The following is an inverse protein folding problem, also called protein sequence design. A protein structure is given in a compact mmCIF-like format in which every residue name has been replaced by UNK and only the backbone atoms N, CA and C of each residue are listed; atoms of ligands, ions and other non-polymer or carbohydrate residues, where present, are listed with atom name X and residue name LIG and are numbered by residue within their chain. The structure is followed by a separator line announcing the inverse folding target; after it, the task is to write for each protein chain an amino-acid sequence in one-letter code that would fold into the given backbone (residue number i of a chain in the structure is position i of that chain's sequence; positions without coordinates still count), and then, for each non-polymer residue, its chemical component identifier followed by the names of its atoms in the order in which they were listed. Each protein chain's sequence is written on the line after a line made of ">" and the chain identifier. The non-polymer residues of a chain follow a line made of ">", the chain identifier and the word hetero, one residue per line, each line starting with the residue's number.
data_IF_509557784875
#
_entry.id   IF_509557784875
#
_cell.length_a   1.000
_cell.length_b   1.000
_cell.length_c   1.000
_cell.angle_alpha   90.00
_cell.angle_beta   90.00
_cell.angle_gamma   90.00
#
_symmetry.space_group_name_H-M   'P 1'
#
loop_
_entity.id
_entity.type
_entity.pdbx_description
1 polymer ?
#
# COMPACT_ATOMS: atom_id res chain seq x y z
N UNK A 1 4.54 3.55 9.08
CA UNK A 1 4.46 4.21 7.65
C UNK A 1 3.04 3.84 7.37
N UNK A 2 2.71 4.07 5.83
CA UNK A 2 1.00 4.23 5.74
C UNK A 2 0.62 2.79 5.21
N UNK A 3 -1.13 2.59 5.40
CA UNK A 3 -1.59 1.09 4.65
C UNK A 3 -1.00 0.62 3.42
N UNK A 4 -1.26 0.06 2.90
CA UNK A 4 -0.79 -0.72 1.52
C UNK A 4 -2.32 -2.13 1.69
N UNK A 5 -2.23 -2.89 0.70
CA UNK A 5 -3.77 -3.38 0.63
C UNK A 5 -3.37 -4.59 0.56
N UNK A 6 -2.26 -4.89 1.50
CA UNK A 6 -2.29 -6.31 2.22
C UNK A 6 -3.26 -6.59 3.51
N UNK A 7 -3.24 -7.75 3.38
CA UNK A 7 -4.65 -7.89 4.80
C UNK A 7 -4.38 -9.71 5.43
N UNK A 8 -4.51 -10.04 6.35
CA UNK A 8 -4.01 -11.60 7.20
C UNK A 8 -5.56 -11.95 6.53
N UNK A 9 -5.50 -13.43 6.20
CA UNK A 9 -6.98 -14.32 6.02
C UNK A 9 -7.20 -15.13 7.27
N UNK A 10 -8.41 -14.41 8.06
CA UNK A 10 -8.89 -15.81 8.84
C UNK A 10 -8.19 -16.06 10.08
N UNK A 11 -7.44 -15.29 10.12
CA UNK A 11 -6.04 -15.70 11.77
C UNK A 11 -5.12 -17.31 11.54
N UNK A 12 -4.89 -17.01 10.10
CA UNK A 12 -3.94 -18.27 9.47
C UNK A 12 -2.87 -17.67 9.65
N UNK A 13 -2.35 -16.36 10.13
CA UNK A 13 -0.58 -15.82 9.93
C UNK A 13 0.04 -15.64 8.15
N UNK A 14 -1.66 -16.33 7.06
CA UNK A 14 -1.55 -16.08 5.56
C UNK A 14 -1.48 -14.49 5.45
N UNK A 15 -1.08 -13.92 4.40
CA UNK A 15 -1.64 -12.56 4.07
C UNK A 15 -2.01 -12.81 2.22
N UNK A 16 -3.00 -11.76 2.22
CA UNK A 16 -3.32 -11.29 0.41
C UNK A 16 -3.50 -10.33 0.54
N UNK A 17 -3.30 -9.90 -0.77
CA UNK A 17 -3.71 -8.60 -1.47
C UNK A 17 -5.18 -8.19 -1.55
N UNK A 18 -5.78 -7.37 -0.92
CA UNK A 18 -7.23 -7.29 -0.34
C UNK A 18 -8.33 -7.16 -1.67
N UNK A 19 -7.93 -7.08 -2.79
CA UNK A 19 -8.40 -6.49 -4.31
C UNK A 19 -8.59 -7.96 -4.89
N UNK A 20 -7.56 -8.46 -5.18
CA UNK A 20 -7.73 -9.59 -5.82
C UNK A 20 -7.55 -10.78 -4.80
N UNK A 21 -7.36 -11.36 -3.44
CA UNK A 21 -7.18 -12.14 -2.95
C UNK A 21 -6.14 -13.10 -3.46
N UNK A 22 -5.08 -12.68 -3.95
CA UNK A 22 -3.60 -13.29 -4.66
C UNK A 22 -2.68 -12.80 -3.07
N UNK A 23 -2.44 -14.79 -3.02
CA UNK A 23 -0.95 -14.61 -1.73
C UNK A 23 -0.08 -13.93 -1.95
N UNK A 24 0.42 -13.29 -1.01
CA UNK A 24 1.59 -12.31 -0.92
C UNK A 24 2.50 -13.59 -0.83
N UNK A 25 2.94 -13.82 -2.06
CA UNK A 25 4.37 -15.12 -2.17
C UNK A 25 5.54 -14.95 -1.69
N UNK A 26 6.17 -13.30 -1.81
CA UNK A 26 7.46 -13.02 -1.97
C UNK A 26 7.22 -11.55 -1.10
N UNK A 27 7.93 -11.42 0.42
CA UNK A 27 7.82 -10.15 1.37
C UNK A 27 8.70 -9.42 1.17
N UNK A 28 8.24 -8.20 1.40
CA UNK A 28 9.59 -7.36 1.54
C UNK A 28 9.31 -6.78 3.45
N UNK A 29 9.07 -8.01 3.96
CA UNK A 29 8.95 -8.26 5.82
C UNK A 29 10.25 -7.50 6.04
N UNK A 30 10.07 -6.61 7.22
CA UNK A 30 10.80 -6.16 8.28
C UNK A 30 11.48 -7.01 9.19
N UNK A 31 12.58 -6.98 9.56
CA UNK A 31 13.22 -8.18 10.45
C UNK A 31 12.31 -8.35 11.48
N UNK A 32 12.08 -9.84 11.59
CA UNK A 32 11.31 -10.51 12.52
C UNK A 32 9.89 -10.05 12.08
N UNK A 33 9.31 -9.65 10.91
CA UNK A 33 8.11 -9.73 10.12
C UNK A 33 7.75 -10.74 9.56
N UNK A 34 5.89 -11.39 9.93
CA UNK A 34 5.22 -10.98 10.51
C UNK A 34 5.54 -11.18 11.60
N UNK A 35 4.91 -10.38 12.88
CA UNK A 35 5.22 -10.88 14.42
C UNK A 35 4.40 -10.43 15.25
N UNK A 36 2.90 -9.90 14.60
CA UNK A 36 1.84 -10.09 15.70
C UNK A 36 0.79 -11.29 15.40
N UNK A 37 0.71 -11.95 16.05
CA UNK A 37 -0.28 -13.32 15.71
C UNK A 37 -1.71 -13.36 16.30
N UNK A 38 -1.83 -11.81 16.16
CA UNK A 38 -3.36 -11.39 16.32
C UNK A 38 -4.48 -11.45 15.31
N UNK A 39 -5.44 -11.94 15.05
CA UNK A 39 -6.72 -11.96 14.27
C UNK A 39 -7.01 -10.56 13.52
N UNK A 40 -6.58 -10.91 12.37
CA UNK A 40 -6.83 -9.28 11.52
C UNK A 40 -5.97 -8.45 11.55
N UNK A 41 -4.34 -8.73 11.21
CA UNK A 41 -3.57 -7.67 11.16
C UNK A 41 -3.95 -7.12 9.45
N UNK A 42 -3.12 -6.31 9.11
CA UNK A 42 -3.34 -5.74 7.84
C UNK A 42 -1.52 -4.94 7.95
N UNK A 43 -1.13 -4.68 6.63
CA UNK A 43 0.17 -4.62 6.39
C UNK A 43 0.33 -3.17 5.64
N UNK A 44 1.00 -2.46 6.69
CA UNK A 44 1.72 -1.17 6.53
C UNK A 44 3.29 -1.07 6.00
N UNK A 45 3.72 -0.41 5.64
CA UNK A 45 4.96 0.26 5.01
C UNK A 45 5.48 0.66 6.14
N UNK A 46 7.17 0.35 6.66
CA UNK A 46 8.08 0.54 7.63
C UNK A 46 8.85 1.63 7.01
N UNK A 47 8.61 3.09 6.99
CA UNK A 47 9.77 3.98 6.68
C UNK A 47 10.63 4.16 7.18
N UNK A 48 10.75 3.81 7.97
CA UNK A 48 12.17 3.63 8.93
C UNK A 48 13.21 2.57 8.66
N UNK A 49 12.63 1.40 8.17
CA UNK A 49 13.63 0.38 7.59
C UNK A 49 13.57 0.03 6.02
N UNK A 50 13.60 1.30 5.39
CA UNK A 50 13.57 1.06 3.65
C UNK A 50 11.98 0.60 3.29
N UNK A 51 11.33 1.26 3.61
CA UNK A 51 9.41 0.57 3.08
C UNK A 51 9.38 -0.76 3.17
N UNK A 52 10.28 -1.54 3.71
CA UNK A 52 10.04 -2.65 4.54
C UNK A 52 8.58 -3.12 4.57
N UNK A 53 7.73 -4.43 5.26
CA UNK A 53 6.17 -4.52 5.64
C UNK A 53 6.21 -4.32 7.15
N UNK A 54 5.21 -4.45 7.76
CA UNK A 54 5.16 -4.59 9.07
C UNK A 54 3.60 -4.63 8.87
N UNK A 55 3.09 -5.85 9.91
CA UNK A 55 1.82 -6.08 9.84
C UNK A 55 1.32 -5.24 11.35
N UNK A 56 -0.15 -4.75 11.41
CA UNK A 56 -0.19 -4.35 11.98
C UNK A 56 -2.35 -3.94 12.45
N UNK A 57 -2.74 -4.12 13.65
CA UNK A 57 -4.03 -4.46 14.06
C UNK A 57 -4.51 -3.24 12.93
N UNK A 58 -5.87 -3.74 12.20
CA UNK A 58 -6.76 -3.22 11.46
C UNK A 58 -7.34 -2.12 12.01
N UNK A 59 -7.42 -1.73 13.38
CA UNK A 59 -8.06 -0.53 13.45
C UNK A 59 -6.94 0.39 13.87
N UNK A 60 -6.00 0.27 13.65
CA UNK A 60 -4.63 1.82 13.70
C UNK A 60 -4.97 2.40 12.67
N UNK A 61 -4.87 3.66 13.27
CA UNK A 61 -5.05 5.07 12.54
C UNK A 61 -4.34 5.47 12.18
N UNK A 62 -3.35 5.27 10.59
CA UNK A 62 -2.49 5.46 9.74
C UNK A 62 -2.65 6.79 8.20
N UNK A 63 -1.05 7.20 8.03
CA UNK A 63 -1.76 7.58 6.78
C UNK A 63 -1.83 6.44 5.59
N UNK A 64 -2.08 6.28 4.33
CA UNK A 64 -2.52 5.18 3.54
C UNK A 64 -1.78 5.25 2.09
N UNK A 65 -1.36 4.27 1.14
CA UNK A 65 -1.18 4.47 -0.21
C UNK A 65 -2.32 4.26 -0.83
N UNK A 66 -2.62 5.08 -1.83
CA UNK A 66 -3.45 4.38 -3.24
C UNK A 66 -2.80 4.27 -4.29
N UNK A 67 -3.25 3.07 -5.64
CA UNK A 67 -2.77 2.83 -6.45
C UNK A 67 -3.80 2.97 -7.29
N UNK A 68 -3.95 3.59 -8.81
CA UNK A 68 -5.02 3.59 -9.69
C UNK A 68 -4.09 3.10 -11.27
N UNK A 69 -5.11 2.64 -12.17
CA UNK A 69 -4.37 2.52 -13.04
C UNK A 69 -3.98 3.74 -14.12
N UNK A 70 -3.08 3.84 -14.58
CA UNK A 70 -2.80 4.89 -16.03
C UNK A 70 -3.89 5.17 -16.71
N UNK A 71 -4.02 6.71 -17.29
CA UNK A 71 -5.45 6.85 -17.71
C UNK A 71 -5.06 6.46 -19.20
N UNK A 72 -6.06 5.69 -19.76
CA UNK A 72 -5.94 4.80 -21.08
C UNK A 72 -6.20 5.95 -22.42
N UNK A 73 -5.95 5.70 -23.31
CA UNK A 73 -6.30 6.55 -24.65
C UNK A 73 -7.68 6.47 -24.82
N UNK A 74 -7.98 7.52 -25.31
CA UNK A 74 -7.76 8.88 -25.98
C UNK A 74 -7.50 10.02 -25.20
N UNK A 75 -7.35 9.74 -23.57
CA UNK A 75 -6.74 10.84 -22.98
C UNK A 75 -5.05 11.13 -22.76
N UNK A 76 -4.77 12.32 -22.07
CA UNK A 76 -3.43 12.25 -22.04
C UNK A 76 -2.90 10.84 -21.65
N UNK A 77 -2.04 10.87 -21.66
CA UNK A 77 -1.02 9.49 -20.73
C UNK A 77 -0.19 9.65 -19.98
N UNK A 78 -0.91 9.49 -18.50
CA UNK A 78 -0.58 9.88 -17.60
C UNK A 78 -1.50 9.63 -16.21
N UNK A 79 -1.52 9.71 -14.89
CA UNK A 79 -2.08 9.20 -13.88
C UNK A 79 -3.29 10.78 -13.27
N UNK A 80 -4.56 9.73 -12.83
CA UNK A 80 -5.82 9.99 -12.55
C UNK A 80 -5.66 11.35 -11.78
N UNK A 81 -6.26 12.50 -11.26
CA UNK A 81 -6.33 13.94 -10.63
C UNK A 81 -6.18 13.22 -9.08
N UNK A 82 -5.01 13.75 -8.37
CA UNK A 82 -4.48 13.67 -7.53
C UNK A 82 -3.56 12.50 -7.13
N UNK A 83 -3.48 11.86 -8.63
CA UNK A 83 -2.13 10.70 -8.71
C UNK A 83 -1.06 11.40 -9.32
N UNK A 84 0.35 10.68 -8.96
CA UNK A 84 1.19 10.93 -9.58
C UNK A 84 1.49 9.52 -9.95
N UNK A 85 2.50 9.59 -11.21
CA UNK A 85 3.65 8.71 -11.67
C UNK A 85 4.67 8.28 -10.96
N UNK A 86 4.68 6.75 -10.87
CA UNK A 86 5.90 6.15 -10.20
C UNK A 86 5.76 5.28 -11.09
N UNK A 87 7.10 4.89 -11.84
CA UNK A 87 7.02 3.47 -12.74
C UNK A 87 5.62 3.71 -13.93
N UNK A 88 5.16 2.58 -14.13
CA UNK A 88 3.90 2.46 -14.87
C UNK A 88 2.90 2.80 -14.03
N UNK A 89 3.06 2.68 -12.80
CA UNK A 89 2.17 2.91 -11.77
C UNK A 89 1.73 4.54 -11.24
N UNK A 90 0.74 4.56 -11.00
CA UNK A 90 -0.05 6.09 -10.26
C UNK A 90 -0.40 5.51 -8.95
N UNK A 91 0.11 6.83 -8.46
CA UNK A 91 -0.34 6.71 -6.71
C UNK A 91 -0.46 7.42 -6.33
N UNK A 92 -0.88 7.48 -5.04
CA UNK A 92 -1.53 8.80 -4.52
C UNK A 92 -1.34 8.47 -2.69
N UNK A 93 -0.72 9.45 -1.77
CA UNK A 93 -0.62 9.35 -0.61
C UNK A 93 -1.57 10.06 -0.11
N UNK A 94 -2.53 9.21 0.98
CA UNK A 94 -3.50 10.17 1.90
C UNK A 94 -2.52 10.32 2.97
N UNK A 95 -2.74 11.59 3.43
CA UNK A 95 -1.97 12.46 4.76
C UNK A 95 -2.93 12.10 5.71
N UNK A 96 -4.37 11.62 5.99
CA UNK A 96 -5.30 11.42 6.90
C UNK A 96 -5.08 10.35 7.64
N UNK A 97 -4.79 9.96 9.14
CA UNK A 97 -4.78 9.11 9.66
C UNK A 97 -6.38 8.27 9.82
N UNK A 98 -6.04 7.10 8.87
CA UNK A 98 -7.81 6.25 9.12
C UNK A 98 -7.14 4.88 9.55
N UNK A 99 -8.44 3.99 10.28
CA UNK A 99 -7.94 2.79 10.04
C UNK A 99 -7.75 2.10 8.40
N UNK A 100 -8.01 0.85 8.72
CA UNK A 100 -7.35 0.11 7.10
C UNK A 100 -8.57 -0.33 6.38
N UNK A 101 -9.78 -0.09 6.87
CA UNK A 101 -10.99 -0.08 6.38
C UNK A 101 -11.47 1.19 5.43
N UNK A 102 -11.39 2.60 6.62
CA UNK A 102 -11.85 3.82 6.23
C UNK A 102 -10.48 4.18 4.81
N UNK A 103 -9.52 3.92 5.20
CA UNK A 103 -8.27 3.64 3.69
C UNK A 103 -8.63 3.06 2.91
N UNK A 104 -9.23 2.01 2.79
CA UNK A 104 -10.12 1.08 1.60
C UNK A 104 -10.81 1.75 1.28
N UNK A 105 -12.09 2.51 1.65
CA UNK A 105 -12.91 3.47 1.20
C UNK A 105 -12.42 4.19 0.31
N UNK A 106 -11.49 5.09 1.33
CA UNK A 106 -10.93 6.02 0.19
C UNK A 106 -10.42 6.41 -0.95
N UNK A 107 -9.54 5.25 -0.94
CA UNK A 107 -8.82 4.63 -2.42
C UNK A 107 -9.77 4.64 -3.11
N UNK A 108 -10.84 3.64 -3.24
CA UNK A 108 -11.61 3.47 -3.95
C UNK A 108 -12.65 4.32 -3.99
N UNK A 109 -12.73 5.60 -3.50
CA UNK A 109 -13.47 6.95 -3.56
C UNK A 109 -12.71 7.76 -4.55
N UNK A 110 -11.64 7.17 -4.82
CA UNK A 110 -10.64 8.06 -5.80
C UNK A 110 -10.47 7.34 -7.10
N UNK A 111 -11.53 6.30 -7.29
CA UNK A 111 -11.32 5.32 -8.50
C UNK A 111 -9.96 4.38 -8.69
N UNK A 112 -9.51 4.27 -7.26
CA UNK A 112 -8.74 3.29 -7.19
C UNK A 112 -8.55 2.37 -5.95
N UNK A 113 -6.93 1.51 -5.95
CA UNK A 113 -7.41 0.57 -4.33
C UNK A 113 -6.32 1.03 -3.57
N UNK A 114 -5.78 0.47 -1.96
CA UNK A 114 -4.89 0.66 -1.56
C UNK A 114 -3.42 -0.27 -2.19
N UNK A 115 -2.43 0.47 -2.59
CA UNK A 115 -1.40 -0.36 -2.88
C UNK A 115 -1.02 -1.91 -2.77
N UNK A 116 -1.13 -2.40 -4.40
CA UNK A 116 -0.83 -3.93 -4.00
C UNK A 116 0.19 -4.31 -5.16
N UNK A 117 1.49 -4.97 -4.76
CA UNK A 117 2.37 -5.39 -5.34
C UNK A 117 2.28 -6.51 -6.18
N UNK A 118 2.26 -6.49 -7.37
CA UNK A 118 2.05 -7.39 -8.43
C UNK A 118 3.51 -7.95 -8.69
N UNK A 119 4.44 -6.99 -8.44
CA UNK A 119 5.77 -7.75 -9.25
C UNK A 119 7.20 -7.02 -8.17
N UNK A 120 8.00 -7.34 -8.35
CA UNK A 120 9.29 -6.88 -7.04
C UNK A 120 9.93 -5.04 -7.91
N UNK A 121 9.72 -5.27 -9.52
CA UNK A 121 10.37 -4.11 -10.38
C UNK A 121 9.17 -3.19 -9.77
N UNK A 122 7.99 -3.38 -9.85
CA UNK A 122 6.84 -2.25 -9.09
C UNK A 122 7.06 -1.63 -8.12
N UNK A 123 7.31 -3.02 -7.08
CA UNK A 123 8.18 -2.32 -5.84
C UNK A 123 9.10 -1.49 -5.71
N UNK A 124 9.83 -1.79 -6.19
CA UNK A 124 11.43 -0.88 -6.51
C UNK A 124 11.20 0.50 -6.80
N UNK A 125 10.07 0.53 -8.23
CA UNK A 125 10.09 1.71 -8.35
C UNK A 125 9.14 2.66 -7.36
N UNK A 126 8.32 2.21 -6.96
CA UNK A 126 7.38 2.56 -5.68
C UNK A 126 8.22 3.33 -4.76
N UNK A 127 9.48 2.04 -4.41
CA UNK A 127 9.75 2.68 -2.84
C UNK A 127 11.12 4.05 -3.21
N UNK A 128 11.35 3.68 -4.81
CA UNK A 128 12.55 4.95 -4.83
C UNK A 128 12.03 6.03 -5.63
N UNK A 129 10.75 6.47 -5.66
CA UNK A 129 9.89 7.70 -6.36
C UNK A 129 9.22 7.95 -4.61
N UNK A 130 8.73 7.01 -3.91
CA UNK A 130 8.53 7.50 -2.61
C UNK A 130 9.18 8.36 -1.63
N UNK A 131 10.62 7.10 -1.57
CA UNK A 131 11.69 7.83 -0.80
C UNK A 131 12.70 9.22 -1.30
N UNK A 132 11.95 9.52 -2.41
CA UNK A 132 12.75 10.89 -2.93
C UNK A 132 11.54 12.25 -2.97
N UNK A 133 10.30 11.72 -3.19
CA UNK A 133 9.37 12.35 -3.25
C UNK A 133 8.49 13.37 -2.21
N UNK A 134 8.61 12.28 -1.41
CA UNK A 134 7.33 12.30 -0.17
C UNK A 134 8.39 12.57 1.15
N UNK A 135 8.47 13.80 1.89
CA UNK A 135 9.72 14.35 2.43
C UNK A 135 9.20 13.74 3.97
N UNK A 136 7.96 13.32 3.96
CA UNK A 136 7.53 12.82 5.44
C UNK A 136 6.28 12.18 5.14
N UNK A 137 6.47 10.33 4.88
CA UNK A 137 5.54 9.68 4.41
C UNK A 137 5.06 8.88 5.54
N UNK A 138 5.46 9.60 7.26
CA UNK A 138 4.97 8.73 8.21
C UNK A 138 5.59 9.56 9.31
N UNK A 139 4.76 10.71 9.11
CA UNK A 139 4.20 11.88 10.21
C UNK A 139 3.17 12.51 10.03
#
# INVERSE_FOLDING_TARGET
>A
GPWIGGIEVGSTGEFVWRSTNASIQAANWADNEPNNPTSGDAVALDCENGFKWRDLETTTNLPFMCESNANPPPVIWGCPQGFQMAGEGCYHFGAEQLDFDDSLTYCRGLGGKLVEFETADEMYEFNDYFNENIPTPCS
#
